data_IF_971629445832
#
_entry.id   IF_971629445832
#
_cell.length_a   1.000
_cell.length_b   1.000
_cell.length_c   1.000
_cell.angle_alpha   90.00
_cell.angle_beta   90.00
_cell.angle_gamma   90.00
#
_symmetry.space_group_name_H-M   'P 1'
#
loop_
_entity.id
_entity.type
_entity.pdbx_description
1 polymer ?
#
# COMPACT_ATOMS: atom_id res chain seq x y z
N UNK A 1 -2.41 14.23 19.75
CA UNK A 1 -3.40 13.22 19.43
C UNK A 1 -3.75 12.77 18.24
N UNK A 2 -3.04 11.34 18.23
CA UNK A 2 -2.91 10.98 16.63
C UNK A 2 -4.70 10.68 16.51
N UNK A 3 -5.57 10.49 15.83
CA UNK A 3 -6.51 9.99 15.01
C UNK A 3 -6.68 8.69 14.46
N UNK A 4 -6.80 7.75 15.72
CA UNK A 4 -7.04 5.86 15.47
C UNK A 4 -8.22 6.35 14.00
N UNK A 5 -8.08 5.97 12.97
CA UNK A 5 -8.96 5.55 11.78
C UNK A 5 -9.42 4.52 12.08
N UNK A 6 -10.69 4.44 12.33
CA UNK A 6 -11.19 2.95 12.39
C UNK A 6 -11.09 2.25 11.04
N UNK A 7 -10.55 1.28 10.63
CA UNK A 7 -10.21 0.90 9.86
C UNK A 7 -11.78 -0.22 9.86
N UNK A 8 -12.42 -0.31 8.74
CA UNK A 8 -13.98 -1.29 8.71
C UNK A 8 -12.85 -2.59 8.68
N UNK A 9 -13.74 -3.56 9.55
CA UNK A 9 -13.10 -4.45 9.90
C UNK A 9 -13.70 -5.46 8.58
N UNK A 10 -11.91 -5.85 8.06
CA UNK A 10 -12.02 -6.63 6.51
C UNK A 10 -12.53 -8.00 7.48
N UNK A 11 -13.79 -7.94 7.29
CA UNK A 11 -15.00 -9.11 7.63
C UNK A 11 -15.41 -9.26 5.77
N UNK A 12 -14.93 -10.55 5.37
CA UNK A 12 -15.35 -10.77 3.97
C UNK A 12 -16.33 -11.55 4.25
N UNK A 13 -17.78 -11.67 4.18
CA UNK A 13 -18.89 -12.21 3.85
C UNK A 13 -18.81 -13.46 3.93
N UNK A 14 -17.69 -14.24 3.02
CA UNK A 14 -17.87 -14.84 2.25
C UNK A 14 -16.67 -16.02 3.12
N UNK A 15 -17.45 -17.11 3.43
CA UNK A 15 -16.24 -18.44 3.97
C UNK A 15 -15.35 -18.48 3.02
N UNK A 16 -13.96 -17.97 3.65
CA UNK A 16 -12.91 -18.34 2.51
C UNK A 16 -12.10 -19.55 3.38
N UNK A 17 -12.43 -20.75 3.89
CA UNK A 17 -11.95 -21.82 4.19
C UNK A 17 -12.84 -22.56 3.26
N UNK A 18 -14.08 -22.46 3.58
CA UNK A 18 -14.86 -23.22 2.09
C UNK A 18 -14.49 -22.90 1.04
N UNK A 19 -13.96 -21.74 0.41
CA UNK A 19 -13.91 -21.67 -1.01
C UNK A 19 -12.54 -22.29 -0.92
N UNK A 20 -11.05 -21.60 0.05
CA UNK A 20 -10.09 -22.71 -0.34
C UNK A 20 -9.94 -23.89 -0.21
N UNK A 21 -10.89 -24.99 0.55
CA UNK A 21 -11.29 -26.02 -0.02
C UNK A 21 -11.54 -26.63 -1.28
N UNK A 22 -12.24 -25.88 -2.03
CA UNK A 22 -12.72 -26.26 -3.07
C UNK A 22 -11.75 -26.69 -4.09
N UNK A 23 -11.77 -27.87 -4.90
CA UNK A 23 -10.76 -27.83 -5.77
C UNK A 23 -11.89 -27.95 -7.25
N UNK A 24 -11.42 -27.00 -8.10
CA UNK A 24 -12.09 -26.86 -9.25
C UNK A 24 -11.49 -28.14 -10.16
N UNK A 25 -12.86 -28.00 -10.95
CA UNK A 25 -13.24 -29.38 -11.88
C UNK A 25 -13.35 -29.19 -12.96
N UNK A 26 -12.82 -29.43 -14.03
CA UNK A 26 -13.17 -29.00 -15.54
C UNK A 26 -14.23 -29.09 -16.13
N UNK A 27 -15.47 -29.63 -15.61
CA UNK A 27 -16.52 -29.77 -16.08
C UNK A 27 -17.61 -28.47 -15.76
N UNK A 28 -16.78 -27.78 -14.72
CA UNK A 28 -17.16 -26.50 -14.11
C UNK A 28 -17.44 -25.73 -14.90
N UNK A 29 -16.28 -25.62 -16.02
CA UNK A 29 -15.90 -24.50 -16.95
C UNK A 29 -16.92 -24.92 -18.09
N UNK A 30 -17.59 -25.82 -18.63
CA UNK A 30 -17.61 -26.47 -20.47
C UNK A 30 -18.64 -25.34 -20.49
N UNK A 31 -19.70 -24.42 -19.47
CA UNK A 31 -20.19 -23.24 -19.93
C UNK A 31 -19.86 -21.72 -20.24
N UNK A 32 -18.65 -21.88 -19.65
CA UNK A 32 -17.78 -20.23 -19.78
C UNK A 32 -17.83 -20.44 -21.43
N UNK A 33 -17.91 -19.34 -21.64
CA UNK A 33 -17.41 -18.69 -23.39
C UNK A 33 -15.56 -18.91 -23.42
N UNK A 34 -15.65 -19.00 -24.40
CA UNK A 34 -13.95 -19.20 -25.16
C UNK A 34 -13.51 -17.40 -25.14
N UNK A 35 -12.27 -17.44 -24.58
CA UNK A 35 -11.79 -16.12 -24.32
C UNK A 35 -11.11 -15.80 -26.01
N UNK A 36 -11.47 -14.88 -26.37
CA UNK A 36 -11.37 -15.12 -27.68
C UNK A 36 -10.64 -12.85 -27.65
N UNK A 37 -9.66 -12.62 -28.99
CA UNK A 37 -8.58 -11.52 -28.68
C UNK A 37 -9.90 -10.51 -28.76
N UNK A 38 -11.11 -10.46 -28.86
CA UNK A 38 -11.80 -9.17 -29.08
C UNK A 38 -11.71 -8.89 -27.95
N UNK A 39 -12.37 -9.92 -26.83
CA UNK A 39 -12.66 -9.95 -24.71
C UNK A 39 -11.41 -9.35 -25.00
N UNK A 40 -10.07 -9.50 -25.14
CA UNK A 40 -8.77 -9.24 -24.60
C UNK A 40 -8.36 -7.11 -24.97
N UNK A 41 -9.23 -7.12 -26.10
CA UNK A 41 -8.66 -6.00 -26.89
C UNK A 41 -9.61 -4.57 -26.04
N UNK A 42 -10.66 -5.24 -25.80
CA UNK A 42 -11.62 -4.16 -24.79
C UNK A 42 -11.07 -4.35 -23.51
N UNK A 43 -10.64 -4.89 -22.66
CA UNK A 43 -9.93 -4.91 -21.86
C UNK A 43 -9.03 -3.60 -21.03
N UNK A 44 -9.59 -3.12 -20.25
CA UNK A 44 -8.30 -1.99 -19.78
C UNK A 44 -8.09 -2.58 -18.45
N UNK A 45 -6.53 -2.94 -18.85
CA UNK A 45 -5.44 -2.73 -17.36
C UNK A 45 -5.05 -1.57 -16.62
N UNK A 46 -6.39 -1.79 -15.66
CA UNK A 46 -5.91 -0.83 -14.78
C UNK A 46 -5.02 -0.87 -13.13
N UNK A 47 -4.25 -0.34 -13.50
CA UNK A 47 -2.57 -0.51 -12.64
C UNK A 47 -3.36 -0.35 -11.33
N UNK A 48 -3.45 -1.31 -11.18
CA UNK A 48 -4.18 -0.91 -9.24
C UNK A 48 -2.87 -0.66 -8.49
N UNK A 49 -3.67 0.30 -7.59
CA UNK A 49 -2.22 0.69 -6.51
C UNK A 49 -2.82 2.14 -5.95
N UNK A 50 -2.04 1.81 -5.11
CA UNK A 50 -2.44 2.98 -3.98
C UNK A 50 -1.78 4.50 -5.53
N UNK A 51 -2.45 5.39 -5.30
CA UNK A 51 -2.26 6.80 -6.19
C UNK A 51 -0.88 7.49 -5.39
N UNK A 52 -0.26 7.62 -6.35
CA UNK A 52 1.21 8.38 -6.40
C UNK A 52 1.32 9.36 -5.75
N UNK A 53 1.56 9.90 -4.42
CA UNK A 53 1.90 11.19 -3.74
C UNK A 53 2.73 12.41 -4.99
N UNK A 54 1.90 13.16 -4.89
CA UNK A 54 2.66 14.18 -5.80
C UNK A 54 3.94 15.08 -5.15
N UNK A 55 4.55 14.51 -3.39
CA UNK A 55 5.72 15.09 -3.19
C UNK A 55 6.04 14.31 -2.00
N UNK A 56 6.67 13.14 -2.82
CA UNK A 56 7.07 11.92 -1.72
C UNK A 56 8.18 11.91 -1.11
N UNK A 57 8.64 11.49 -0.05
CA UNK A 57 10.15 12.02 0.51
C UNK A 57 10.98 11.13 -0.33
N UNK A 58 12.00 11.92 -0.50
CA UNK A 58 13.24 11.35 -1.43
C UNK A 58 14.23 10.60 -0.25
N UNK A 59 14.71 9.30 -0.41
CA UNK A 59 15.84 8.72 0.27
C UNK A 59 16.90 9.44 -0.06
N UNK A 60 17.36 10.10 0.71
CA UNK A 60 18.71 10.69 0.31
C UNK A 60 20.38 10.29 1.85
N UNK A 61 21.50 9.69 0.86
CA UNK A 61 22.28 9.94 1.79
C UNK A 61 23.11 11.66 2.30
N UNK A 62 22.75 11.85 3.64
CA UNK A 62 23.16 13.28 4.09
C UNK A 62 24.07 13.02 5.20
N UNK A 63 24.96 13.61 5.22
CA UNK A 63 26.18 13.72 6.50
C UNK A 63 25.48 15.05 7.79
N UNK A 64 25.60 14.30 8.95
CA UNK A 64 24.96 15.47 9.67
C UNK A 64 26.47 15.32 10.83
N UNK A 65 26.25 16.54 11.09
CA UNK A 65 27.26 16.23 12.58
C UNK A 65 26.96 15.42 13.55
N UNK A 66 27.25 14.73 14.72
CA UNK A 66 26.92 13.83 15.37
C UNK A 66 26.15 14.07 16.46
N UNK A 67 26.77 15.50 17.00
CA UNK A 67 26.04 15.97 18.35
C UNK A 67 24.40 16.74 18.05
N UNK A 68 24.31 17.41 16.62
CA UNK A 68 23.22 17.01 15.91
C UNK A 68 21.95 16.52 15.73
N UNK A 69 22.24 15.09 15.30
CA UNK A 69 22.09 13.36 15.20
C UNK A 69 21.42 13.40 17.00
N UNK A 70 22.36 13.26 17.68
CA UNK A 70 21.96 13.17 19.69
C UNK A 70 20.94 13.84 19.70
N UNK A 71 20.95 15.37 19.47
CA UNK A 71 20.01 15.73 20.35
C UNK A 71 18.54 15.51 19.18
N UNK A 72 18.33 15.46 17.99
CA UNK A 72 16.93 15.09 17.50
C UNK A 72 16.51 13.64 18.04
N UNK A 73 17.23 12.80 18.05
CA UNK A 73 17.36 11.56 18.64
C UNK A 73 17.03 11.99 20.40
N UNK A 74 17.22 12.64 20.89
CA UNK A 74 16.68 12.76 22.43
C UNK A 74 15.42 13.56 22.47
N UNK A 75 14.96 13.76 21.43
CA UNK A 75 13.46 13.99 21.24
C UNK A 75 12.30 13.10 21.05
N UNK A 76 13.27 11.90 21.00
CA UNK A 76 12.11 10.48 20.81
C UNK A 76 11.73 9.97 19.23
N UNK A 77 10.52 9.51 19.75
CA UNK A 77 10.05 8.89 18.46
C UNK A 77 9.63 9.94 17.27
N UNK A 78 10.07 9.54 16.49
CA UNK A 78 9.61 10.15 15.33
C UNK A 78 10.42 11.72 14.85
N UNK A 79 11.88 11.63 15.35
CA UNK A 79 12.49 12.90 15.39
C UNK A 79 13.01 13.24 13.78
N UNK A 80 12.86 11.99 12.83
CA UNK A 80 13.51 12.29 11.59
C UNK A 80 12.33 12.88 11.16
N UNK A 81 10.93 12.80 11.34
CA UNK A 81 9.86 13.45 10.80
C UNK A 81 9.89 15.00 11.01
N UNK A 82 10.00 15.28 12.52
CA UNK A 82 9.93 16.51 13.18
C UNK A 82 11.19 17.39 12.86
N UNK A 83 12.71 16.66 12.24
CA UNK A 83 13.56 17.20 11.69
C UNK A 83 13.03 17.78 10.16
N UNK A 84 12.51 16.55 9.74
CA UNK A 84 12.19 16.78 8.31
C UNK A 84 10.91 18.00 8.07
N UNK A 85 10.12 18.30 8.84
CA UNK A 85 9.04 19.05 8.98
C UNK A 85 10.06 20.74 9.63
N UNK A 86 10.95 20.60 9.73
CA UNK A 86 11.43 22.13 10.44
C UNK A 86 12.22 22.60 9.26
N UNK A 87 13.20 21.44 8.35
CA UNK A 87 13.64 21.96 7.34
C UNK A 87 12.60 22.58 6.25
N UNK A 88 11.38 21.99 6.18
CA UNK A 88 10.23 22.49 5.53
C UNK A 88 9.75 23.94 5.47
N UNK A 89 10.47 24.68 6.50
CA UNK A 89 9.50 25.80 7.01
C UNK A 89 10.78 26.97 6.79
N UNK A 90 11.99 26.10 6.25
CA UNK A 90 13.33 27.05 6.02
C UNK A 90 13.00 27.54 4.44
#
# INVERSE_FOLDING_TARGET
>A
MSAKKNALPHSLGSDLAKVDAHHIQPEEYIELPELTDDMLARGTAKKGGRPRLANPRQLISLRLPADVIARWKATGPGWQTRMAERLSEI
#
